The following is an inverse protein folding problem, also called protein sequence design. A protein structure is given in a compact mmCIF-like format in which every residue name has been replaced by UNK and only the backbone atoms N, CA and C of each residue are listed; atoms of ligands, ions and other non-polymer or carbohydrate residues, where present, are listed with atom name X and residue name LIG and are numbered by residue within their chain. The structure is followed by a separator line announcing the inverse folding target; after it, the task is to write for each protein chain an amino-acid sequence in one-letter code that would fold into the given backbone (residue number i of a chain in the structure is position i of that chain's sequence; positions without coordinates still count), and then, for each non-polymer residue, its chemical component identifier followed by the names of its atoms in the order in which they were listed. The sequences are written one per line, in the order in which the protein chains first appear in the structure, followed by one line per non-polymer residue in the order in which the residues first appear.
data_IF_904727498118
#
_entry.id   IF_904727498118
#
_cell.length_a   1.000
_cell.length_b   1.000
_cell.length_c   1.000
_cell.angle_alpha   90.00
_cell.angle_beta   90.00
_cell.angle_gamma   90.00
#
_symmetry.space_group_name_H-M   'P 1'
#
loop_
_entity.id
_entity.type
_entity.pdbx_description
1 polymer ?
#
# COMPACT_ATOMS: atom_id res chain seq x y z
N UNK A 1 7.51 9.29 -4.79
CA UNK A 1 6.19 8.95 -5.02
C UNK A 1 6.01 9.32 -3.21
N UNK A 2 5.20 10.72 -3.05
CA UNK A 2 4.92 10.97 -1.58
C UNK A 2 4.23 9.69 -0.70
N UNK A 3 4.20 9.35 0.74
CA UNK A 3 3.29 8.65 1.10
C UNK A 3 1.33 8.49 0.83
N UNK A 4 1.32 10.48 0.81
CA UNK A 4 0.06 10.93 1.01
C UNK A 4 -0.28 11.12 -0.74
N UNK A 5 0.86 10.99 -1.28
CA UNK A 5 -0.04 10.84 -2.99
C UNK A 5 -0.64 9.41 -3.33
N UNK A 6 0.22 8.22 -2.72
CA UNK A 6 0.20 6.95 -2.80
C UNK A 6 -1.61 7.14 -2.11
N UNK A 7 -1.69 7.64 -0.77
CA UNK A 7 -3.14 8.08 -0.62
C UNK A 7 -4.03 8.04 -1.52
N UNK A 8 -3.61 9.20 -1.73
CA UNK A 8 -4.59 9.58 -2.88
C UNK A 8 -4.85 9.32 -4.60
N UNK A 9 -3.92 8.03 -4.74
CA UNK A 9 -4.04 7.16 -5.93
C UNK A 9 -5.52 5.88 -5.37
N UNK A 10 -4.84 5.53 -3.93
CA UNK A 10 -5.59 4.56 -3.38
C UNK A 10 -7.30 4.93 -3.80
N UNK A 11 -7.69 6.24 -3.08
CA UNK A 11 -8.75 6.80 -3.14
C UNK A 11 -9.58 6.89 -4.12
N UNK A 12 -8.79 7.17 -5.28
CA UNK A 12 -8.98 7.13 -6.70
C UNK A 12 -9.13 5.86 -6.98
N UNK A 13 -8.54 4.71 -7.09
CA UNK A 13 -9.15 3.82 -7.36
C UNK A 13 -10.16 2.85 -6.75
N UNK A 14 -10.42 2.94 -5.64
CA UNK A 14 -11.30 2.44 -5.20
C UNK A 14 -12.79 3.35 -5.39
N UNK A 15 -12.82 4.72 -5.52
CA UNK A 15 -14.02 5.92 -5.55
C UNK A 15 -14.48 5.25 -7.81
N UNK A 16 -13.48 5.13 -8.21
CA UNK A 16 -14.09 4.65 -9.72
C UNK A 16 -14.52 3.01 -10.05
N UNK A 17 -14.23 2.12 -9.11
CA UNK A 17 -14.84 0.87 -8.66
C UNK A 17 -16.33 0.88 -7.81
N UNK A 18 -16.47 1.66 -6.94
CA UNK A 18 -17.78 1.85 -5.78
C UNK A 18 -18.81 2.61 -6.48
N UNK A 19 -19.08 2.81 -7.62
CA UNK A 19 -20.22 3.44 -8.04
C UNK A 19 -21.55 3.44 -7.74
N UNK A 20 -21.98 2.53 -6.48
CA UNK A 20 -23.23 2.25 -5.70
C UNK A 20 -23.34 2.19 -4.84
N UNK A 21 -21.94 2.72 -3.80
CA UNK A 21 -21.89 2.84 -2.45
C UNK A 21 -21.94 4.30 -1.99
N UNK A 22 -23.20 5.03 -1.26
CA UNK A 22 -23.39 6.29 -1.04
C UNK A 22 -23.13 5.99 0.62
N UNK A 23 -21.36 5.71 0.66
CA UNK A 23 -21.01 5.76 1.94
C UNK A 23 -20.22 7.54 1.93
N UNK A 24 -20.40 8.02 2.60
CA UNK A 24 -19.81 9.25 2.96
C UNK A 24 -17.86 8.97 2.74
N UNK A 25 -17.35 8.82 1.64
CA UNK A 25 -15.86 8.68 1.47
C UNK A 25 -14.97 10.20 2.15
N UNK A 26 -15.77 11.24 2.44
CA UNK A 26 -15.21 12.53 2.46
C UNK A 26 -14.81 12.48 3.56
N UNK A 27 -13.93 11.59 4.39
CA UNK A 27 -13.31 11.95 5.40
C UNK A 27 -12.31 10.10 6.12
N UNK A 28 -12.29 9.78 5.55
CA UNK A 28 -12.66 8.65 6.82
C UNK A 28 -10.92 7.52 6.85
N UNK A 29 -10.03 8.69 7.46
CA UNK A 29 -9.04 8.36 7.98
C UNK A 29 -7.71 8.66 6.36
N UNK A 30 -7.74 10.01 6.63
CA UNK A 30 -6.74 10.96 5.54
C UNK A 30 -5.45 10.25 5.38
N UNK A 31 -4.46 9.25 6.46
CA UNK A 31 -3.70 8.81 6.65
C UNK A 31 -3.34 7.50 7.00
N UNK A 32 -4.83 6.75 7.33
CA UNK A 32 -4.10 5.07 8.28
C UNK A 32 -3.88 4.11 7.05
N UNK A 33 -3.55 4.45 5.66
CA UNK A 33 -2.62 3.56 4.94
C UNK A 33 -0.86 4.71 4.53
N UNK A 34 -0.98 5.64 5.16
CA UNK A 34 0.32 6.55 4.81
C UNK A 34 1.55 6.48 5.66
N UNK A 35 1.27 5.30 6.90
CA UNK A 35 2.78 4.79 7.59
C UNK A 35 2.73 3.55 6.53
N UNK A 36 1.69 2.96 6.20
CA UNK A 36 2.10 1.74 5.64
C UNK A 36 2.78 1.70 4.06
N UNK A 37 2.05 3.44 3.22
CA UNK A 37 2.83 3.51 1.84
C UNK A 37 4.64 4.17 2.41
N UNK A 38 4.72 5.00 3.23
CA UNK A 38 6.13 4.63 3.99
C UNK A 38 6.67 4.27 3.62
N UNK A 39 6.51 2.80 4.59
CA UNK A 39 7.09 1.96 4.90
C UNK A 39 7.97 0.77 3.52
N UNK A 40 6.64 0.97 2.98
CA UNK A 40 7.37 0.55 1.26
C UNK A 40 7.86 1.48 0.49
N UNK A 41 7.65 2.71 0.04
CA UNK A 41 8.59 4.12 -0.17
C UNK A 41 9.92 3.66 0.27
N UNK A 42 10.18 3.53 1.34
CA UNK A 42 11.67 3.55 1.78
C UNK A 42 12.03 1.78 1.56
N UNK A 43 11.07 0.89 1.50
CA UNK A 43 12.06 -0.37 1.89
C UNK A 43 11.77 -0.73 0.11
N UNK A 44 10.62 -0.24 -0.82
CA UNK A 44 10.52 -0.99 -2.08
C UNK A 44 11.22 0.26 -3.36
N UNK A 45 10.61 -0.10 -4.14
CA UNK A 45 10.31 0.96 -5.42
C UNK A 45 9.15 1.38 -6.05
N UNK A 46 8.66 2.46 -6.84
CA UNK A 46 7.44 3.03 -7.57
C UNK A 46 6.15 1.72 -7.96
N UNK A 47 7.16 0.39 -8.22
CA UNK A 47 6.42 0.09 -8.58
C UNK A 47 5.60 -1.18 -7.65
N UNK A 48 6.65 -1.51 -6.39
CA UNK A 48 6.03 -2.02 -4.79
C UNK A 48 5.01 -0.41 -4.45
N UNK A 49 5.20 0.33 -4.78
CA UNK A 49 3.79 0.79 -3.71
C UNK A 49 2.72 0.80 -4.71
N UNK A 50 3.02 0.89 -6.22
CA UNK A 50 1.41 0.32 -7.49
C UNK A 50 1.21 -0.70 -7.17
N UNK A 51 1.81 -1.94 -6.60
CA UNK A 51 1.21 -3.49 -6.79
C UNK A 51 0.77 -3.33 -4.65
N UNK A 52 0.64 -2.43 -4.06
CA UNK A 52 0.52 -2.15 -2.79
C UNK A 52 -1.15 -1.85 -3.09
N UNK A 53 -1.11 -0.74 -3.90
CA UNK A 53 -2.52 0.06 -4.23
C UNK A 53 -3.52 -0.70 -4.85
N UNK A 54 -2.59 -1.08 -5.69
CA UNK A 54 -4.16 -2.40 -6.68
C UNK A 54 -4.61 -3.05 -6.02
N UNK A 55 -3.61 -4.03 -5.06
CA UNK A 55 -4.11 -4.99 -4.38
C UNK A 55 -4.97 -4.89 -3.24
N UNK A 56 -4.54 -3.54 -2.46
CA UNK A 56 -5.65 -3.33 -1.42
C UNK A 56 -7.08 -2.89 -2.42
N UNK A 57 -7.33 -2.02 -3.80
CA UNK A 57 -8.19 -1.29 -4.02
C UNK A 57 -9.24 -2.59 -4.38
N UNK A 58 -8.32 -3.88 -4.41
CA UNK A 58 -9.24 -5.13 -5.15
C UNK A 58 -9.97 -6.01 -3.71
N UNK A 59 -9.34 -5.32 -2.51
CA UNK A 59 -9.78 -5.95 -1.90
C UNK A 59 -11.20 -5.40 -1.57
N UNK A 60 -10.87 -4.21 -1.52
CA UNK A 60 -12.72 -2.95 -1.51
C UNK A 60 -13.23 -3.62 -2.42
N UNK A 61 -12.88 -4.65 -3.79
CA UNK A 61 -14.55 -4.69 -4.24
C UNK A 61 -15.05 -5.85 -3.47
N UNK A 62 -14.76 -6.76 -2.80
CA UNK A 62 -14.99 -7.70 -2.49
C UNK A 62 -16.18 -7.39 -1.38
N UNK A 63 -16.66 -6.03 -1.00
CA UNK A 63 -17.33 -5.47 -0.09
C UNK A 63 -17.01 -5.57 1.23
N UNK A 64 -15.70 -5.71 1.80
CA UNK A 64 -15.27 -5.50 2.56
C UNK A 64 -13.88 -4.69 2.85
N UNK A 65 -13.75 -3.59 3.91
CA UNK A 65 -12.43 -2.81 3.96
C UNK A 65 -11.35 -3.51 4.73
N UNK A 66 -9.58 -3.46 4.49
CA UNK A 66 -8.93 -4.33 5.01
C UNK A 66 -8.60 -3.30 6.05
N UNK A 67 -8.55 -3.99 7.54
CA UNK A 67 -7.86 -3.15 8.67
C UNK A 67 -7.08 -2.84 8.43
N UNK A 68 -6.03 -1.90 9.19
CA UNK A 68 -4.08 -1.64 9.12
C UNK A 68 -3.64 -3.01 9.02
N UNK A 69 -3.80 -4.16 9.70
CA UNK A 69 -3.04 -5.46 10.13
C UNK A 69 -3.24 -6.25 8.70
N UNK A 70 -4.29 -6.31 8.17
CA UNK A 70 -4.24 -7.36 6.77
C UNK A 70 -3.47 -6.22 5.60
N UNK A 71 -3.61 -4.78 5.71
CA UNK A 71 -2.94 -3.83 4.52
C UNK A 71 -1.62 -3.60 4.54
N UNK A 72 -0.81 -4.00 6.16
CA UNK A 72 0.30 -4.37 6.14
C UNK A 72 1.04 -5.58 5.55
N UNK A 73 0.23 -6.43 6.25
CA UNK A 73 0.05 -7.91 5.47
C UNK A 73 0.44 -8.22 4.13
N UNK A 74 -0.27 -7.65 3.65
CA UNK A 74 -0.45 -7.17 2.31
C UNK A 74 0.50 -6.59 1.16
N UNK A 75 1.29 -5.63 1.82
CA UNK A 75 2.39 -4.49 1.93
C UNK A 75 3.95 -5.59 1.82
N UNK A 76 3.92 -6.09 3.45
CA UNK A 76 4.77 -7.11 3.05
C UNK A 76 4.96 -8.25 2.29
N UNK A 77 3.91 -8.54 1.71
CA UNK A 77 3.82 -9.54 0.54
C UNK A 77 4.48 -9.12 -0.55
N UNK A 78 3.94 -8.09 -1.04
CA UNK A 78 4.22 -7.42 -2.46
C UNK A 78 6.06 -7.28 -1.68
N UNK A 79 6.28 -6.48 -0.48
CA UNK A 79 8.08 -6.20 -0.67
C UNK A 79 8.87 -7.97 -1.03
N UNK A 80 8.28 -8.44 -0.68
CA UNK A 80 8.82 -9.84 -0.09
C UNK A 80 8.32 -10.62 -1.27
N UNK A 81 7.24 -10.83 -1.89
CA UNK A 81 7.31 -11.67 -3.39
C UNK A 81 7.98 -10.85 -4.63
N UNK A 82 8.60 -9.29 -4.43
CA UNK A 82 8.81 -8.78 -5.55
C UNK A 82 10.46 -9.30 -5.76
N UNK A 83 10.99 -9.81 -4.69
CA UNK A 83 12.47 -10.92 -5.28
C UNK A 83 13.59 -10.03 -4.96
N UNK A 84 13.18 -8.89 -3.80
CA UNK A 84 14.60 -8.54 -3.14
C UNK A 84 15.00 -9.04 -1.69
N UNK A 85 15.86 -10.05 -1.97
CA UNK A 85 16.37 -10.36 -0.68
C UNK A 85 16.50 -9.35 0.32
N UNK A 86 16.13 -9.47 1.37
CA UNK A 86 16.72 -8.55 3.16
C UNK A 86 17.56 -8.50 2.87
N UNK A 87 18.75 -7.87 2.17
CA UNK A 87 20.24 -7.59 2.36
C UNK A 87 20.01 -6.44 3.40
N UNK A 88 19.92 -7.49 4.33
CA UNK A 88 20.66 -6.70 5.73
C UNK A 88 22.08 -5.92 5.15
N UNK A 89 22.03 -4.60 5.06
CA UNK A 89 23.32 -3.94 4.83
C UNK A 89 24.64 -3.58 6.14
N UNK A 90 24.56 -4.96 6.33
CA UNK A 90 25.83 -5.17 7.21
C UNK A 90 26.71 -5.59 6.33
N UNK A 91 28.10 -4.53 6.87
CA UNK A 91 29.15 -3.86 5.97
C UNK A 91 29.90 -5.37 6.10
N UNK A 92 30.01 -6.19 4.65
CA UNK A 92 30.88 -7.21 4.22
C UNK A 92 32.09 -6.23 3.39
N UNK A 93 32.88 -5.27 3.88
CA UNK A 93 34.02 -4.88 3.40
C UNK A 93 35.63 -5.90 3.70
N UNK A 94 35.98 -6.46 2.71
CA UNK A 94 36.99 -7.45 3.36
C UNK A 94 37.54 -8.24 2.16
N UNK A 95 38.37 -7.23 1.51
CA UNK A 95 39.54 -7.64 0.87
C UNK A 95 40.74 -6.39 0.71
#
# INVERSE_FOLDING_TARGET
MRPSDATRQLQYAVTTQTEQYDYEISHWEANTYEEIFADVIESGDLSDVMSVIKRLSAEFDTGTRPSVAEARELADGVLTAGGRPITDGGDTNSD
#
